data_IF_732855206983
#
_entry.id   IF_732855206983
#
_cell.length_a   1.000
_cell.length_b   1.000
_cell.length_c   1.000
_cell.angle_alpha   90.00
_cell.angle_beta   90.00
_cell.angle_gamma   90.00
#
_symmetry.space_group_name_H-M   'P 1'
#
loop_
_entity.id
_entity.type
_entity.pdbx_description
1 polymer ?
#
# COMPACT_ATOMS: atom_id res chain seq x y z
N UNK A 1 16.67 16.83 2.95
CA UNK A 1 16.01 15.44 3.26
C UNK A 1 16.31 15.08 4.76
N UNK A 2 15.42 15.13 5.13
CA UNK A 2 15.13 14.56 6.88
C UNK A 2 15.88 13.18 7.11
N UNK A 3 17.26 12.93 7.87
CA UNK A 3 18.06 11.53 8.04
C UNK A 3 17.45 10.75 8.76
N UNK A 4 16.88 9.35 8.18
CA UNK A 4 15.79 8.54 8.94
C UNK A 4 16.61 7.28 9.59
N UNK A 5 16.38 7.81 10.62
CA UNK A 5 17.12 6.46 11.66
C UNK A 5 16.50 5.32 11.87
N UNK A 6 16.91 4.56 10.81
CA UNK A 6 16.25 3.19 10.95
C UNK A 6 16.17 2.65 12.00
N UNK A 7 17.76 2.27 12.58
CA UNK A 7 18.33 1.66 13.55
C UNK A 7 17.26 1.91 14.93
N UNK A 8 17.41 2.97 14.85
CA UNK A 8 16.31 3.40 16.29
C UNK A 8 15.19 3.18 16.33
N UNK A 9 14.10 3.56 14.92
CA UNK A 9 12.87 3.00 14.65
C UNK A 9 12.88 1.51 15.22
N UNK A 10 14.01 0.75 14.50
CA UNK A 10 13.50 -0.54 15.14
C UNK A 10 13.89 -1.17 16.40
N UNK A 11 14.71 -0.24 17.19
CA UNK A 11 15.16 -0.69 18.85
C UNK A 11 14.30 0.18 20.08
N UNK A 12 13.52 1.33 19.18
CA UNK A 12 12.62 1.96 20.18
C UNK A 12 11.16 1.80 19.67
N UNK A 13 11.15 1.82 18.35
CA UNK A 13 9.17 2.43 18.06
C UNK A 13 9.41 3.65 17.41
N UNK A 14 8.48 3.50 16.71
CA UNK A 14 8.42 5.44 15.95
C UNK A 14 6.73 5.40 15.91
N UNK A 15 6.51 6.68 16.44
CA UNK A 15 4.99 7.43 16.00
C UNK A 15 4.90 7.90 14.94
N UNK A 16 4.17 7.28 14.17
CA UNK A 16 3.42 7.19 12.57
C UNK A 16 2.32 8.45 13.16
N UNK A 17 2.09 9.38 12.35
CA UNK A 17 0.87 10.37 11.97
C UNK A 17 -0.41 9.78 10.81
N UNK A 18 -1.41 9.44 11.76
CA UNK A 18 -2.54 9.23 10.54
C UNK A 18 -3.21 10.55 10.08
N UNK A 19 -4.14 10.81 8.60
CA UNK A 19 -4.48 11.86 8.15
C UNK A 19 -5.40 11.98 9.02
N UNK A 20 -6.41 11.48 9.54
CA UNK A 20 -7.10 11.40 10.96
C UNK A 20 -8.61 11.42 9.56
N UNK A 21 -9.73 11.00 9.44
CA UNK A 21 -10.88 11.16 8.59
C UNK A 21 -11.74 12.42 9.39
N UNK A 22 -11.42 12.99 10.58
CA UNK A 22 -12.14 13.17 11.55
C UNK A 22 -11.33 15.48 11.54
N UNK A 23 -10.13 15.47 10.65
CA UNK A 23 -9.31 16.46 10.55
C UNK A 23 -8.56 16.88 11.33
N UNK A 24 -8.58 16.10 12.64
CA UNK A 24 -7.17 15.80 13.72
C UNK A 24 -6.34 14.83 13.35
N UNK A 25 -5.24 15.04 13.12
CA UNK A 25 -3.69 13.64 12.60
C UNK A 25 -3.92 13.22 14.13
N UNK A 26 -4.06 11.25 14.04
CA UNK A 26 -3.74 10.78 15.18
C UNK A 26 -2.65 10.55 15.13
N UNK A 27 -1.66 10.44 16.24
CA UNK A 27 -0.71 9.78 16.60
C UNK A 27 -0.45 8.36 17.15
N UNK A 28 0.08 7.23 16.67
CA UNK A 28 0.01 6.05 16.48
C UNK A 28 1.43 5.80 16.81
N UNK A 29 1.54 5.04 18.11
CA UNK A 29 2.83 4.34 18.53
C UNK A 29 3.26 2.94 17.95
N UNK A 30 3.98 2.52 17.26
CA UNK A 30 4.04 1.43 16.61
C UNK A 30 5.49 0.69 17.31
N UNK A 31 5.03 -0.13 18.33
CA UNK A 31 6.53 -0.88 19.48
C UNK A 31 7.78 -1.69 18.31
N UNK A 32 8.82 -2.09 18.51
CA UNK A 32 10.01 -2.41 18.08
C UNK A 32 9.15 -4.25 17.31
N UNK A 33 8.35 -4.90 18.24
CA UNK A 33 7.42 -6.16 17.94
C UNK A 33 6.64 -5.88 16.82
N UNK A 34 5.94 -5.00 16.97
CA UNK A 34 5.02 -4.58 16.06
C UNK A 34 5.61 -4.02 14.43
N UNK A 35 6.67 -3.19 14.51
CA UNK A 35 7.45 -3.14 13.36
C UNK A 35 7.86 -4.33 12.71
N UNK A 36 8.64 -5.38 13.95
CA UNK A 36 9.25 -6.58 13.09
C UNK A 36 7.77 -7.29 12.54
N UNK A 37 6.59 -7.48 13.07
CA UNK A 37 5.12 -7.92 11.92
C UNK A 37 5.05 -7.21 11.36
N UNK A 38 4.74 -6.25 10.86
CA UNK A 38 4.57 -5.75 9.62
C UNK A 38 5.77 -5.51 8.79
N UNK A 39 6.96 -5.59 9.14
CA UNK A 39 8.45 -5.95 8.36
C UNK A 39 8.17 -7.26 7.25
N UNK A 40 7.73 -7.80 8.23
CA UNK A 40 7.73 -9.41 8.03
C UNK A 40 6.70 -9.82 6.69
N UNK A 41 5.16 -9.30 7.11
CA UNK A 41 3.89 -8.87 6.51
C UNK A 41 4.84 -8.25 4.59
N UNK A 42 5.55 -7.14 4.89
CA UNK A 42 5.29 -6.30 3.88
C UNK A 42 6.88 -7.19 3.18
N UNK A 43 7.49 -7.61 3.62
CA UNK A 43 8.85 -8.37 3.00
C UNK A 43 7.97 -9.55 1.83
N UNK A 44 7.60 -10.59 2.69
CA UNK A 44 6.76 -11.67 2.04
C UNK A 44 5.64 -11.22 1.01
N UNK A 45 4.49 -10.61 1.31
CA UNK A 45 3.95 -10.09 0.42
C UNK A 45 4.40 -9.31 -1.37
N UNK A 46 5.58 -8.42 -1.28
CA UNK A 46 5.93 -8.06 -2.11
C UNK A 46 7.93 -8.77 -2.61
N UNK A 47 7.89 -9.81 -2.08
CA UNK A 47 8.87 -10.85 -2.24
C UNK A 47 10.36 -9.95 -2.30
N UNK A 48 10.10 -8.76 -1.51
CA UNK A 48 11.55 -8.60 -1.26
C UNK A 48 12.48 -9.45 -0.75
N UNK A 49 13.93 -8.60 -0.86
CA UNK A 49 15.20 -9.17 -0.47
C UNK A 49 16.20 -8.80 -0.75
N UNK A 50 17.36 -8.89 -0.18
CA UNK A 50 18.79 -8.12 -0.17
C UNK A 50 19.23 -7.67 -1.45
N UNK A 51 18.44 -8.42 -2.48
CA UNK A 51 18.91 -7.50 -4.02
C UNK A 51 17.84 -6.86 -5.25
N UNK A 52 16.55 -6.51 -3.89
CA UNK A 52 15.94 -5.48 -4.33
C UNK A 52 16.42 -3.69 -4.48
N UNK A 53 15.51 -3.69 -5.30
CA UNK A 53 16.18 -1.71 -5.02
C UNK A 53 14.80 -1.36 -5.31
N UNK A 54 15.14 -0.19 -3.80
CA UNK A 54 13.72 0.52 -3.68
C UNK A 54 13.56 1.88 -3.88
N UNK A 55 12.66 2.08 -4.50
CA UNK A 55 12.63 4.06 -4.57
C UNK A 55 11.50 4.71 -4.49
N UNK A 56 11.67 4.95 -2.96
CA UNK A 56 10.27 5.58 -1.51
C UNK A 56 10.12 6.85 -2.56
N UNK A 57 9.31 7.22 -2.48
CA UNK A 57 8.56 8.73 -3.13
C UNK A 57 7.76 9.50 -2.07
N UNK A 58 6.81 8.46 -1.00
CA UNK A 58 6.25 8.81 -0.36
C UNK A 58 7.02 9.30 1.20
N UNK A 59 5.70 10.00 1.92
CA UNK A 59 6.63 10.95 3.17
C UNK A 59 7.01 9.84 3.98
N UNK A 60 7.77 9.71 5.02
CA UNK A 60 8.89 9.10 6.05
C UNK A 60 7.66 8.30 7.32
N UNK A 61 6.98 10.14 7.05
CA UNK A 61 5.69 9.95 8.48
C UNK A 61 4.98 9.65 8.72
N UNK A 62 4.46 8.65 7.60
CA UNK A 62 3.19 8.41 7.26
C UNK A 62 3.62 6.76 6.73
N UNK A 63 2.88 5.68 7.37
CA UNK A 63 2.90 4.29 7.33
C UNK A 63 3.43 3.71 5.76
N UNK A 64 2.83 4.27 4.43
CA UNK A 64 2.91 4.06 3.41
C UNK A 64 4.39 4.25 3.16
N UNK A 65 5.25 5.47 3.55
CA UNK A 65 6.67 5.60 3.30
C UNK A 65 7.46 5.28 3.74
N UNK A 66 7.23 4.37 5.37
CA UNK A 66 8.05 4.33 6.19
C UNK A 66 8.17 2.57 6.37
N UNK A 67 6.80 2.10 6.27
CA UNK A 67 6.29 0.85 6.71
C UNK A 67 6.56 0.07 5.55
N UNK A 68 5.88 0.32 4.24
CA UNK A 68 5.70 -0.34 3.02
C UNK A 68 6.29 -1.35 2.35
N UNK A 69 7.94 -0.08 2.51
CA UNK A 69 8.85 -0.57 1.21
C UNK A 69 10.63 -0.10 2.14
N UNK A 70 10.51 0.99 2.76
CA UNK A 70 11.61 1.60 3.29
C UNK A 70 12.17 0.94 4.70
N UNK A 71 11.63 0.64 5.91
CA UNK A 71 11.71 -0.57 7.07
C UNK A 71 11.99 -1.46 6.16
N UNK A 72 11.47 -2.38 5.90
CA UNK A 72 11.71 -3.75 4.93
C UNK A 72 13.03 -3.62 4.28
N UNK A 73 13.47 -2.83 3.12
CA UNK A 73 14.51 -2.17 2.80
C UNK A 73 15.76 -2.68 3.35
N UNK A 74 15.46 -1.83 4.45
CA UNK A 74 16.86 -1.68 5.18
C UNK A 74 16.91 -2.61 5.80
N UNK A 75 16.02 -3.31 6.90
CA UNK A 75 16.03 -4.60 7.51
C UNK A 75 16.71 -5.38 6.27
N UNK A 76 16.41 -5.36 5.12
CA UNK A 76 17.18 -6.51 4.11
C UNK A 76 18.83 -6.31 4.03
N UNK A 77 18.94 -5.02 3.76
CA UNK A 77 20.32 -4.44 3.56
C UNK A 77 20.15 -4.47 1.94
N UNK A 78 18.93 -4.05 1.49
CA UNK A 78 18.93 -3.95 -0.09
C UNK A 78 19.08 -2.32 -0.32
N UNK A 79 19.25 -2.54 -1.06
CA UNK A 79 19.39 -0.32 -1.75
C UNK A 79 18.10 0.28 -1.53
N UNK A 80 17.93 1.30 -0.61
CA UNK A 80 17.11 1.93 -0.61
C UNK A 80 17.32 3.75 -1.11
N UNK A 81 17.00 3.86 -1.66
CA UNK A 81 16.78 5.45 -2.36
C UNK A 81 15.28 6.22 -1.85
N UNK A 82 15.59 7.40 -0.93
CA UNK A 82 14.00 8.47 -0.74
C UNK A 82 14.42 9.44 -1.21
N UNK A 83 13.43 9.88 -2.07
CA UNK A 83 13.29 10.98 -2.80
C UNK A 83 12.32 11.60 -2.86
N UNK A 84 12.00 13.19 -3.03
CA UNK A 84 10.46 13.78 -3.57
C UNK A 84 9.79 13.29 -4.75
N UNK A 85 8.58 12.90 -4.97
CA UNK A 85 7.80 12.68 -6.44
C UNK A 85 8.16 13.78 -7.21
N UNK A 86 8.84 13.28 -8.66
CA UNK A 86 8.44 14.17 -9.64
C UNK A 86 8.19 13.30 -10.89
N UNK A 87 6.74 13.37 -11.20
CA UNK A 87 6.53 12.74 -12.59
C UNK A 87 6.98 12.78 -13.67
N UNK A 88 7.70 13.66 -13.70
CA UNK A 88 8.44 13.92 -14.94
C UNK A 88 9.79 13.23 -15.37
N UNK A 89 10.50 13.34 -13.83
CA UNK A 89 12.07 12.34 -13.61
C UNK A 89 11.57 10.58 -13.43
N UNK A 90 10.78 10.61 -12.56
CA UNK A 90 10.27 9.34 -11.58
C UNK A 90 10.47 8.32 -12.67
N UNK A 91 9.96 7.88 -13.68
CA UNK A 91 10.38 7.01 -14.57
C UNK A 91 11.43 6.71 -15.22
N UNK A 92 12.09 7.60 -15.34
CA UNK A 92 13.75 7.50 -16.23
C UNK A 92 14.29 7.15 -14.36
N UNK A 93 14.44 7.73 -13.27
CA UNK A 93 14.84 7.19 -11.98
C UNK A 93 14.62 6.14 -11.82
N UNK A 94 13.40 5.40 -11.70
CA UNK A 94 12.97 3.71 -11.62
C UNK A 94 13.11 3.11 -12.48
N UNK A 95 14.05 3.42 -13.60
CA UNK A 95 14.56 2.35 -14.47
C UNK A 95 15.84 2.09 -13.96
N UNK A 96 16.32 2.01 -12.79
CA UNK A 96 17.41 1.58 -11.99
C UNK A 96 16.97 0.83 -10.53
N UNK A 97 15.61 1.08 -10.19
CA UNK A 97 14.61 0.38 -9.47
C UNK A 97 13.90 -0.97 -9.35
N UNK A 98 13.57 -1.64 -8.36
CA UNK A 98 12.61 -3.31 -9.10
C UNK A 98 11.49 -2.72 -8.49
N UNK A 99 11.66 -1.81 -6.80
CA UNK A 99 10.16 -1.49 -6.46
C UNK A 99 9.69 -0.03 -6.01
N UNK A 100 8.54 -0.01 -6.45
CA UNK A 100 7.87 1.89 -5.51
C UNK A 100 7.22 1.35 -5.32
N UNK A 101 6.70 2.44 -4.23
CA UNK A 101 4.97 2.28 -3.58
C UNK A 101 4.79 3.99 -4.13
N UNK A 102 3.71 3.92 -4.97
CA UNK A 102 2.79 4.98 -5.41
C UNK A 102 1.21 5.31 -5.00
N UNK A 103 0.93 6.46 -4.37
CA UNK A 103 -0.33 6.49 -4.24
C UNK A 103 -1.25 6.69 -5.76
N UNK A 104 -2.44 7.00 -5.65
CA UNK A 104 -3.40 6.42 -7.01
C UNK A 104 -2.78 8.14 -7.32
N UNK A 105 -2.86 9.41 -6.46
CA UNK A 105 -2.57 10.36 -7.54
C UNK A 105 -1.22 10.29 -7.91
N UNK A 106 -0.17 10.00 -7.47
CA UNK A 106 1.01 9.76 -8.38
C UNK A 106 0.74 8.94 -9.42
N UNK A 107 -0.04 7.66 -9.05
CA UNK A 107 -0.24 6.78 -10.50
C UNK A 107 -0.78 7.77 -11.54
N UNK A 108 -1.92 8.65 -11.34
CA UNK A 108 -2.24 9.47 -12.35
C UNK A 108 -1.43 10.42 -12.80
N UNK A 109 -0.67 11.04 -12.04
CA UNK A 109 0.27 12.04 -12.59
C UNK A 109 1.37 11.50 -13.64
N UNK A 110 1.70 10.22 -13.32
CA UNK A 110 2.57 9.32 -14.35
C UNK A 110 1.88 9.22 -15.97
N UNK A 111 0.89 8.49 -15.76
CA UNK A 111 -0.15 8.38 -16.83
C UNK A 111 -0.28 9.80 -17.44
N UNK A 112 -0.17 10.48 -16.94
CA UNK A 112 -0.74 11.85 -17.58
C UNK A 112 0.85 12.76 -18.45
N UNK A 113 1.83 11.63 -18.36
CA UNK A 113 3.12 12.27 -18.39
C UNK A 113 3.06 11.48 -19.87
N UNK A 114 3.49 12.43 -21.03
CA UNK A 114 4.27 11.54 -22.17
C UNK A 114 4.99 10.68 -22.36
N UNK A 115 5.90 10.47 -21.49
CA UNK A 115 6.75 9.33 -21.57
C UNK A 115 6.45 8.06 -20.68
N UNK A 116 4.96 7.81 -20.18
CA UNK A 116 4.27 6.98 -20.11
C UNK A 116 3.88 5.71 -20.56
N UNK A 117 3.84 5.90 -21.75
CA UNK A 117 3.06 5.46 -22.74
C UNK A 117 4.27 4.53 -23.57
N UNK A 118 5.55 5.17 -23.64
CA UNK A 118 6.36 4.55 -24.26
C UNK A 118 7.42 3.54 -22.84
N UNK A 119 6.69 3.75 -21.76
CA UNK A 119 7.36 3.66 -20.86
C UNK A 119 8.22 1.81 -20.83
N UNK A 120 8.93 0.82 -20.47
CA UNK A 120 8.70 -0.28 -20.22
C UNK A 120 8.92 -0.86 -18.45
N UNK A 121 7.96 -1.16 -17.77
CA UNK A 121 8.12 -1.26 -16.80
C UNK A 121 8.25 -3.03 -16.30
N UNK A 122 8.95 -3.87 -17.29
CA UNK A 122 8.92 -5.23 -17.26
C UNK A 122 9.91 -5.03 -16.04
N UNK A 123 9.29 -6.04 -15.17
CA UNK A 123 10.61 -6.73 -14.01
C UNK A 123 10.33 -5.33 -12.69
N UNK A 124 9.48 -4.76 -12.91
CA UNK A 124 9.07 -3.52 -12.24
C UNK A 124 7.88 -4.18 -10.78
N UNK A 125 8.08 -3.90 -10.13
CA UNK A 125 6.62 -3.73 -8.71
C UNK A 125 6.28 -2.82 -8.23
N UNK A 126 5.09 -2.24 -8.35
CA UNK A 126 4.38 -1.23 -8.21
C UNK A 126 3.22 -1.39 -7.09
N UNK A 127 3.72 -0.83 -5.69
CA UNK A 127 2.72 -1.32 -4.67
C UNK A 127 1.57 0.17 -4.84
N UNK A 128 0.58 -0.10 -4.66
CA UNK A 128 -0.63 1.00 -5.04
C UNK A 128 -1.34 0.75 -3.49
N UNK A 129 -1.77 2.38 -2.82
CA UNK A 129 -2.53 2.25 -1.90
C UNK A 129 -1.99 3.59 -1.12
N UNK A 130 -2.55 4.16 0.22
CA UNK A 130 -3.23 4.96 0.58
C UNK A 130 -4.96 5.36 0.09
N UNK A 131 -5.39 5.17 -0.89
CA UNK A 131 -6.24 5.19 -1.45
C UNK A 131 -6.84 4.34 -2.35
N UNK A 132 -8.01 4.13 -2.73
CA UNK A 132 -8.23 2.82 -3.18
C UNK A 132 -7.74 2.97 -4.56
N UNK A 133 -7.38 2.19 -5.09
CA UNK A 133 -6.60 2.00 -6.57
C UNK A 133 -7.83 1.73 -7.74
N UNK A 134 -7.99 2.89 -8.85
CA UNK A 134 -8.90 2.51 -9.75
C UNK A 134 -8.42 1.40 -10.86
N UNK A 135 -9.36 0.69 -11.28
CA UNK A 135 -9.12 -0.29 -12.11
C UNK A 135 -8.23 -0.04 -13.69
N UNK A 136 -8.37 1.50 -13.96
CA UNK A 136 -7.92 1.89 -15.40
C UNK A 136 -6.26 2.20 -14.95
N UNK A 137 -6.13 2.52 -13.62
CA UNK A 137 -4.43 2.18 -13.24
C UNK A 137 -3.67 1.46 -13.23
N UNK A 138 -4.40 0.42 -12.76
CA UNK A 138 -3.91 -0.99 -12.55
C UNK A 138 -3.44 -1.79 -14.26
N UNK A 139 -4.74 -1.32 -15.04
CA UNK A 139 -4.88 -1.88 -16.05
C UNK A 139 -3.69 -1.24 -17.06
N UNK A 140 -3.26 0.26 -16.59
CA UNK A 140 -2.43 0.95 -17.45
C UNK A 140 -0.89 0.86 -17.32
N UNK A 141 -0.68 0.14 -15.60
CA UNK A 141 0.64 0.20 -15.23
C UNK A 141 0.72 -1.68 -15.79
N UNK A 142 -0.10 -2.21 -15.83
CA UNK A 142 0.21 -4.27 -15.87
C UNK A 142 0.50 -3.86 -17.76
N UNK A 143 -0.28 -2.91 -18.49
CA UNK A 143 -0.49 -3.13 -19.84
C UNK A 143 1.75 -2.38 -20.03
N UNK A 144 1.96 -1.87 -19.15
CA UNK A 144 3.29 -1.30 -19.49
C UNK A 144 4.55 -2.55 -19.17
N UNK A 145 4.01 -4.06 -18.55
CA UNK A 145 4.39 -4.93 -17.84
C UNK A 145 5.17 -5.04 -16.48
N UNK A 146 4.61 -3.69 -15.77
CA UNK A 146 4.56 -3.96 -14.24
C UNK A 146 4.23 -4.71 -13.50
N UNK A 147 4.20 -5.35 -12.53
CA UNK A 147 3.81 -6.08 -11.44
C UNK A 147 2.93 -5.09 -10.07
N UNK A 148 1.89 -4.81 -10.79
CA UNK A 148 0.97 -4.19 -9.49
C UNK A 148 0.06 -4.79 -8.26
N UNK A 149 0.83 -4.34 -7.02
CA UNK A 149 -0.12 -4.90 -6.18
C UNK A 149 -0.84 -3.50 -5.58
N UNK A 150 -2.60 -3.25 -5.94
CA UNK A 150 -3.30 -2.54 -4.91
C UNK A 150 -3.30 -3.23 -3.30
N UNK A 151 -3.24 -2.34 -2.28
CA UNK A 151 -3.12 -3.19 -1.22
C UNK A 151 -3.93 -2.07 -0.59
N UNK A 152 -5.05 -3.15 0.66
CA UNK A 152 -5.57 -2.14 2.03
C UNK A 152 -4.60 -2.59 3.07
N UNK A 153 -4.19 -1.32 3.72
CA UNK A 153 -3.79 -1.04 4.97
C UNK A 153 -4.26 0.39 5.92
N UNK A 154 -3.91 0.32 6.84
CA UNK A 154 -4.04 1.71 7.97
C UNK A 154 -2.92 2.25 8.75
N UNK A 155 -2.68 2.85 9.25
CA UNK A 155 -1.88 3.85 10.07
C UNK A 155 -2.00 2.32 11.59
N UNK A 156 -3.22 2.28 11.77
CA UNK A 156 -3.43 1.20 12.79
C UNK A 156 -3.06 -0.24 12.99
N UNK A 157 -3.32 -0.38 11.15
CA UNK A 157 -3.71 -1.84 11.20
C UNK A 157 -1.82 -2.17 10.88
N UNK A 158 -1.18 -1.48 9.86
CA UNK A 158 0.35 -1.82 9.31
C UNK A 158 -0.61 -1.71 7.51
N UNK A 159 0.79 -1.84 7.10
CA UNK A 159 0.93 -1.47 5.21
C UNK A 159 0.22 -3.16 4.88
N UNK A 160 0.03 -3.49 4.00
CA UNK A 160 -0.59 -4.09 2.91
C UNK A 160 -1.11 -5.53 3.65
N UNK A 161 -2.15 -5.03 4.74
CA UNK A 161 -2.75 -6.33 5.60
C UNK A 161 -3.79 -7.03 4.50
N UNK A 162 -4.26 -6.35 3.27
CA UNK A 162 -5.01 -6.89 2.36
C UNK A 162 -4.41 -6.22 0.83
N UNK A 163 -4.06 -7.45 0.09
CA UNK A 163 -3.78 -7.50 -0.93
C UNK A 163 -4.08 -8.38 -2.23
N UNK A 164 -3.68 -7.68 -3.34
CA UNK A 164 -3.61 -8.64 -4.51
C UNK A 164 -2.35 -8.12 -5.37
N UNK A 165 -2.27 -9.66 -6.38
CA UNK A 165 -1.08 -9.42 -7.13
C UNK A 165 -1.61 -9.06 -8.36
N UNK A 166 -1.06 -8.30 -9.62
CA UNK A 166 -1.77 -8.05 -10.86
C UNK A 166 -0.37 -8.45 -11.89
N UNK A 167 0.23 -9.70 -12.52
CA UNK A 167 0.65 -9.25 -13.12
C UNK A 167 0.52 -9.69 -15.26
N UNK A 168 -0.80 -9.84 -15.11
CA UNK A 168 -1.47 -9.83 -15.98
C UNK A 168 -2.59 -9.50 -16.64
N UNK A 169 -3.31 -8.61 -17.74
CA UNK A 169 -4.32 -7.99 -18.24
C UNK A 169 -5.41 -8.93 -17.82
N UNK A 170 -5.95 -9.99 -18.09
CA UNK A 170 -6.55 -10.93 -17.92
C UNK A 170 -7.18 -11.30 -17.11
N UNK A 171 -5.89 -11.38 -15.78
CA UNK A 171 -6.99 -11.12 -14.61
C UNK A 171 -7.36 -10.26 -13.98
N UNK A 172 -6.83 -8.95 -14.79
CA UNK A 172 -7.04 -7.52 -14.07
C UNK A 172 -8.40 -7.19 -14.31
N UNK A 173 -8.98 -7.74 -15.62
CA UNK A 173 -10.14 -7.44 -16.42
C UNK A 173 -10.90 -8.83 -15.91
N UNK A 174 -10.76 -9.71 -15.41
CA UNK A 174 -11.56 -11.00 -14.54
C UNK A 174 -12.05 -10.32 -13.51
N UNK A 175 -10.97 -9.60 -12.68
CA UNK A 175 -11.55 -9.48 -11.08
C UNK A 175 -11.69 -7.95 -11.15
N UNK A 176 -11.74 -7.52 -12.62
CA UNK A 176 -12.76 -6.10 -12.03
C UNK A 176 -14.39 -6.62 -12.50
N UNK A 177 -14.47 -7.52 -13.88
CA UNK A 177 -15.83 -8.06 -14.09
C UNK A 177 -16.33 -8.69 -12.41
N UNK A 178 -15.72 -9.36 -11.77
CA UNK A 178 -16.57 -10.49 -10.80
C UNK A 178 -16.80 -9.28 -9.85
N UNK A 179 -16.02 -7.98 -9.30
CA UNK A 179 -16.39 -7.16 -8.39
C UNK A 179 -17.14 -6.02 -9.09
N UNK A 180 -17.56 -6.44 -10.04
CA UNK A 180 -18.36 -5.46 -10.85
C UNK A 180 -18.04 -3.32 -10.56
N UNK A 181 -16.97 -3.39 -11.55
CA UNK A 181 -15.66 -2.18 -11.03
C UNK A 181 -15.62 -1.66 -9.78
N UNK A 182 -16.37 -2.43 -8.67
CA UNK A 182 -15.79 -1.92 -7.27
C UNK A 182 -14.25 -1.86 -7.09
N UNK A 183 -13.86 -0.82 -6.13
CA UNK A 183 -12.46 -1.24 -5.83
C UNK A 183 -12.11 -2.34 -5.13
N UNK A 184 -10.61 -3.05 -5.36
CA UNK A 184 -10.52 -4.28 -4.62
C UNK A 184 -9.91 -3.70 -3.90
N UNK A 185 -9.86 -4.33 -2.82
CA UNK A 185 -8.72 -4.47 -1.25
C UNK A 185 -7.66 -5.77 -1.64
N UNK A 186 -8.54 -6.88 -1.90
CA UNK A 186 -7.81 -8.42 -2.35
C UNK A 186 -7.91 -9.26 -2.10
N UNK A 187 -7.17 -10.64 -2.56
CA UNK A 187 -7.76 -12.01 -1.61
C UNK A 187 -6.61 -12.65 -0.85
N UNK A 188 -5.63 -11.81 -0.97
CA UNK A 188 -4.68 -12.39 0.28
C UNK A 188 -4.31 -11.45 1.55
N UNK A 189 -4.81 -12.16 2.58
CA UNK A 189 -5.03 -11.65 3.70
C UNK A 189 -3.39 -11.52 5.00
N UNK A 190 -3.41 -10.62 5.94
CA UNK A 190 -2.10 -10.82 6.61
C UNK A 190 -2.74 -11.04 8.12
N UNK A 191 -3.72 -10.85 8.37
CA UNK A 191 -4.28 -10.64 9.60
C UNK A 191 -5.39 -11.90 10.41
N UNK A 192 -6.26 -11.78 11.09
CA UNK A 192 -7.51 -11.76 11.49
C UNK A 192 -8.61 -11.22 10.64
N UNK A 193 -9.40 -11.57 10.21
CA UNK A 193 -10.59 -10.22 9.77
C UNK A 193 -11.76 -11.21 10.21
N UNK A 194 -12.88 -10.06 10.31
CA UNK A 194 -14.44 -10.17 10.56
C UNK A 194 -15.22 -9.54 9.59
N UNK A 195 -16.25 -9.58 9.39
CA UNK A 195 -17.05 -8.50 9.01
C UNK A 195 -18.52 -8.57 9.56
N UNK A 196 -18.79 -7.28 9.96
CA UNK A 196 -19.91 -7.51 10.96
C UNK A 196 -20.61 -5.54 10.57
N UNK A 197 -21.99 -5.98 10.11
CA UNK A 197 -22.83 -4.86 9.48
C UNK A 197 -22.05 -4.51 8.06
N UNK A 198 -21.56 -5.35 6.97
CA UNK A 198 -20.54 -4.83 6.23
C UNK A 198 -19.43 -3.63 6.60
N UNK A 199 -19.01 -3.85 7.67
CA UNK A 199 -17.93 -3.46 8.52
C UNK A 199 -16.83 -4.04 8.42
N UNK A 200 -15.52 -3.96 7.66
CA UNK A 200 -14.12 -4.75 8.25
C UNK A 200 -13.58 -4.66 10.00
N UNK A 201 -13.68 -5.51 10.25
CA UNK A 201 -12.67 -5.67 11.82
C UNK A 201 -11.81 -6.63 11.25
N UNK A 202 -10.19 -6.06 12.26
CA UNK A 202 -9.10 -6.96 12.19
C UNK A 202 -8.63 -7.30 13.44
N UNK A 203 -7.67 -8.37 13.40
CA UNK A 203 -6.83 -8.51 14.66
C UNK A 203 -5.33 -9.23 14.22
N UNK A 204 -4.53 -8.40 14.91
CA UNK A 204 -3.11 -9.45 14.28
C UNK A 204 -2.13 -8.66 14.99
N UNK A 205 -1.01 -9.45 15.14
CA UNK A 205 0.44 -9.33 15.52
C UNK A 205 0.92 -7.43 14.68
N UNK A 206 0.38 -7.33 13.65
CA UNK A 206 0.50 -5.99 12.68
C UNK A 206 -0.36 -4.95 13.14
N UNK A 207 -1.32 -5.17 14.00
CA UNK A 207 -1.92 -4.39 14.73
C UNK A 207 -1.74 -3.31 15.82
N UNK A 208 -1.70 -2.30 15.85
CA UNK A 208 -0.68 -1.05 16.93
C UNK A 208 -1.58 -1.65 18.46
N UNK A 209 -2.68 -2.38 18.83
CA UNK A 209 -3.37 -2.51 20.14
C UNK A 209 -3.86 -3.84 19.47
N UNK A 210 -4.19 -4.69 20.53
CA UNK A 210 -4.77 -5.92 20.68
C UNK A 210 -6.24 -6.11 20.81
N UNK A 211 -6.71 -7.18 20.26
CA UNK A 211 -7.94 -7.32 20.34
C UNK A 211 -8.32 -6.96 18.79
N UNK A 212 -9.90 -7.08 18.24
CA UNK A 212 -10.47 -6.56 17.03
C UNK A 212 -10.56 -4.93 17.16
N UNK A 213 -10.51 -4.76 16.15
CA UNK A 213 -9.95 -3.22 15.94
C UNK A 213 -11.12 -2.84 14.41
N UNK A 214 -12.38 -2.74 14.90
CA UNK A 214 -13.33 -1.73 13.61
C UNK A 214 -12.70 -0.53 13.31
N UNK A 215 -12.84 -1.11 11.39
CA UNK A 215 -11.77 0.34 10.80
C UNK A 215 -12.57 1.15 10.30
N UNK A 216 -13.54 1.23 10.30
CA UNK A 216 -14.28 2.07 9.58
C UNK A 216 -14.71 1.87 7.92
N UNK A 217 -13.97 1.08 7.59
CA UNK A 217 -13.98 0.78 6.33
C UNK A 217 -15.87 -0.14 5.72
N UNK A 218 -16.27 -0.15 5.15
CA UNK A 218 -16.93 -0.95 4.33
C UNK A 218 -16.83 -2.08 3.17
N UNK A 219 -17.03 -3.03 3.45
CA UNK A 219 -16.52 -4.00 2.67
C UNK A 219 -17.54 -5.12 2.02
N UNK A 220 -17.34 -5.55 0.99
CA UNK A 220 -17.89 -6.67 0.28
C UNK A 220 -17.11 -8.20 0.31
N UNK A 221 -17.23 -8.85 0.75
CA UNK A 221 -16.72 -10.47 0.35
C UNK A 221 -17.58 -10.72 -1.01
N UNK A 222 -16.78 -11.70 -2.15
CA UNK A 222 -17.13 -12.06 -2.96
C UNK A 222 -16.47 -13.48 -3.25
N UNK A 223 -16.47 -14.60 -2.66
CA UNK A 223 -16.00 -15.51 -2.58
C UNK A 223 -14.54 -15.51 -1.70
N UNK A 224 -13.18 -15.40 -2.23
CA UNK A 224 -12.07 -14.85 -1.63
C UNK A 224 -11.75 -13.44 -1.77
N UNK A 225 -12.57 -12.90 -3.01
CA UNK A 225 -12.17 -11.34 -2.92
C UNK A 225 -12.52 -10.21 -2.06
N UNK A 226 -12.30 -9.53 -1.42
CA UNK A 226 -12.63 -8.11 -1.19
C UNK A 226 -12.97 -6.76 -1.59
N UNK A 227 -14.09 -6.49 -1.83
CA UNK A 227 -13.92 -5.17 -2.41
C UNK A 227 -14.28 -4.09 -1.57
N UNK A 228 -13.76 -2.42 -1.60
CA UNK A 228 -14.11 -1.91 -0.72
C UNK A 228 -15.68 -1.03 -0.89
N UNK A 229 -16.16 -0.62 0.01
CA UNK A 229 -17.91 -0.04 -0.63
C UNK A 229 -18.04 1.57 0.14
N UNK A 230 -16.47 2.39 0.62
CA UNK A 230 -16.24 3.35 1.22
C UNK A 230 -16.61 3.20 2.68
N UNK A 231 -16.25 4.70 3.67
CA UNK A 231 -16.19 4.61 5.25
C UNK A 231 -17.43 4.92 5.64
N UNK A 232 -18.16 4.21 6.65
CA UNK A 232 -18.73 4.36 7.40
C UNK A 232 -19.56 5.77 7.92
N UNK A 233 -18.71 6.81 7.99
CA UNK A 233 -18.86 7.98 8.21
C UNK A 233 -18.82 8.76 6.99
N UNK A 234 -18.63 8.34 5.89
CA UNK A 234 -18.92 9.27 4.57
C UNK A 234 -20.22 9.53 4.00
N UNK A 235 -21.40 8.57 4.53
CA UNK A 235 -22.64 8.11 4.01
C UNK A 235 -23.39 9.41 4.46
N UNK A 236 -23.20 10.76 5.16
CA UNK A 236 -24.26 11.37 5.86
C UNK A 236 -23.53 12.77 5.24
N UNK A 237 -23.55 12.63 3.94
CA UNK A 237 -23.28 14.58 3.32
C UNK A 237 -23.94 14.16 2.38
N UNK A 238 -25.23 13.51 2.12
CA UNK A 238 -26.33 13.86 1.04
C UNK A 238 -27.31 13.55 1.63
N UNK A 239 -28.00 15.40 1.88
CA UNK A 239 -29.32 15.24 1.83
C UNK A 239 -29.10 16.93 1.63
#
# INVERSE_FOLDING_TARGET
MEVVDFKSILSNGVTITSSGTTGTPKEIFRTPENLKACNAVAIDAQKLTSKSRVLTVTRMTHAGGLLTQSLPAYTLGAELKIQQFNPYTFLKDFQSYTHTFLTPAHMKALVNTKGFKDSNLAGKFVLGGSDPVDWDLIYKFVYQGATVMPNWGMSEIGPITINTTFNDLVQVLHYRHVLKGEFILGDCVYCDIKIVDNELYVRGSICYQEGWLATGDLVESIGKLFSYKGRKNSCNHSN
#
